data_IF_212177841384
#
_entry.id   IF_212177841384
#
_cell.length_a   1.000
_cell.length_b   1.000
_cell.length_c   1.000
_cell.angle_alpha   90.00
_cell.angle_beta   90.00
_cell.angle_gamma   90.00
#
_symmetry.space_group_name_H-M   'P 1'
#
loop_
_entity.id
_entity.type
_entity.pdbx_description
1 polymer ?
#
# COMPACT_ATOMS: atom_id res chain seq x y z
N UNK A 1 21.16 5.61 17.22
CA UNK A 1 20.61 4.68 16.39
C UNK A 1 21.05 3.37 16.19
N UNK A 2 20.23 2.70 16.51
CA UNK A 2 20.48 1.42 15.84
C UNK A 2 20.65 0.75 14.67
N UNK A 3 21.13 0.00 14.03
CA UNK A 3 21.82 -0.88 13.39
C UNK A 3 20.46 -1.03 12.31
N UNK A 4 19.58 -1.39 12.94
CA UNK A 4 18.06 -1.72 11.84
C UNK A 4 17.23 -0.40 11.19
N UNK A 5 17.69 0.87 12.17
CA UNK A 5 16.98 2.30 12.03
C UNK A 5 18.59 2.91 10.51
N UNK A 6 19.64 2.27 10.43
CA UNK A 6 20.20 3.33 9.75
C UNK A 6 19.88 2.39 8.09
N UNK A 7 19.44 1.04 7.98
CA UNK A 7 18.87 0.31 7.07
C UNK A 7 18.16 0.51 6.69
N UNK A 8 17.06 1.00 7.18
CA UNK A 8 15.82 1.61 7.43
C UNK A 8 15.68 2.85 6.46
N UNK A 9 17.11 3.82 7.17
CA UNK A 9 16.92 5.06 6.57
C UNK A 9 17.72 4.42 5.04
N UNK A 10 18.61 3.93 4.37
CA UNK A 10 19.06 3.75 3.56
C UNK A 10 18.28 3.43 2.64
N UNK A 11 16.88 2.48 2.74
CA UNK A 11 16.06 1.93 2.08
C UNK A 11 15.23 2.68 1.34
N UNK A 12 14.92 3.59 2.49
CA UNK A 12 13.65 5.23 2.39
C UNK A 12 14.29 6.04 1.10
N UNK A 13 16.05 6.14 1.87
CA UNK A 13 16.46 7.12 0.30
C UNK A 13 16.69 6.34 -1.44
N UNK A 14 17.03 5.04 -0.88
CA UNK A 14 16.74 4.24 -2.18
C UNK A 14 15.76 4.22 -3.00
N UNK A 15 14.45 4.02 -2.35
CA UNK A 15 13.07 3.88 -2.50
C UNK A 15 12.99 5.25 -3.14
N UNK A 16 12.81 6.76 -2.09
CA UNK A 16 12.75 8.16 -2.58
C UNK A 16 13.75 8.69 -3.91
N UNK A 17 14.70 7.57 -4.57
CA UNK A 17 15.35 8.58 -5.52
C UNK A 17 15.21 7.17 -7.22
N UNK A 18 14.17 6.53 -7.01
CA UNK A 18 13.53 5.09 -7.67
C UNK A 18 14.56 4.45 -8.16
N UNK A 19 15.13 4.09 -7.15
CA UNK A 19 15.94 2.69 -7.42
C UNK A 19 14.94 2.02 -7.76
N UNK A 20 14.90 0.51 -8.62
CA UNK A 20 13.98 -0.06 -8.76
C UNK A 20 13.96 -1.76 -7.85
N UNK A 21 15.41 -2.02 -7.35
CA UNK A 21 15.37 -3.28 -6.63
C UNK A 21 15.34 -2.55 -5.33
N UNK A 22 15.44 -1.44 -4.48
CA UNK A 22 15.26 -0.64 -3.43
C UNK A 22 13.27 -1.04 -3.74
N UNK A 23 12.67 -0.13 -4.87
CA UNK A 23 11.24 -0.06 -4.45
C UNK A 23 10.65 -1.64 -4.62
N UNK A 24 11.28 -2.67 -5.30
CA UNK A 24 10.86 -3.63 -5.01
C UNK A 24 10.74 -4.56 -3.72
N UNK A 25 12.01 -4.10 -2.94
CA UNK A 25 12.63 -4.28 -1.75
C UNK A 25 10.93 -4.17 -0.54
N UNK A 26 10.76 -2.59 -0.91
CA UNK A 26 9.98 -1.72 0.06
C UNK A 26 8.30 -2.18 -0.38
N UNK A 27 8.09 -2.60 -1.67
CA UNK A 27 6.95 -3.18 -1.96
C UNK A 27 6.60 -4.31 -0.96
N UNK A 28 7.37 -5.20 -1.26
CA UNK A 28 7.13 -6.47 -1.20
C UNK A 28 7.62 -6.77 0.90
N UNK A 29 8.01 -5.69 1.36
CA UNK A 29 7.93 -5.31 3.01
C UNK A 29 6.64 -4.75 3.45
N UNK A 30 6.18 -4.08 2.69
CA UNK A 30 4.72 -3.21 3.20
C UNK A 30 3.73 -3.46 2.73
N UNK A 31 3.44 -4.84 1.46
CA UNK A 31 2.45 -5.25 0.50
C UNK A 31 1.14 -5.36 1.64
N UNK A 32 1.24 -6.27 2.93
CA UNK A 32 0.27 -6.77 3.37
C UNK A 32 -0.12 -5.72 4.96
N UNK A 33 0.34 -4.87 5.17
CA UNK A 33 0.13 -3.64 5.79
C UNK A 33 -0.79 -2.91 4.95
N UNK A 34 -1.01 -2.60 3.41
CA UNK A 34 -1.02 -1.87 2.46
C UNK A 34 -2.70 -2.56 2.10
N UNK A 35 -2.63 -4.33 1.88
CA UNK A 35 -3.40 -4.49 1.57
C UNK A 35 -4.72 -5.06 2.52
N UNK A 36 -4.42 -5.10 4.05
CA UNK A 36 -5.19 -4.75 4.97
C UNK A 36 -5.40 -3.46 5.28
N UNK A 37 -4.91 -2.25 5.28
CA UNK A 37 -5.99 -1.16 4.88
C UNK A 37 -6.85 -0.88 3.89
N UNK A 38 -6.58 -1.22 2.67
CA UNK A 38 -7.08 -1.49 1.34
C UNK A 38 -8.31 -1.78 2.06
N UNK A 39 -8.21 -2.87 2.03
CA UNK A 39 -9.16 -4.38 2.42
C UNK A 39 -10.57 -3.46 3.44
N UNK A 40 -9.85 -2.74 4.40
CA UNK A 40 -10.60 -1.97 5.15
C UNK A 40 -11.56 -1.23 4.73
N UNK A 41 -11.18 -0.42 3.29
CA UNK A 41 -11.45 0.85 2.88
C UNK A 41 -13.08 0.04 1.99
N UNK A 42 -12.10 -0.82 1.58
CA UNK A 42 -12.99 -0.87 0.52
C UNK A 42 -14.71 -1.70 1.01
N UNK A 43 -14.46 -2.18 2.30
CA UNK A 43 -15.93 -2.30 2.93
C UNK A 43 -17.01 -1.71 2.92
N UNK A 44 -16.25 -0.32 2.72
CA UNK A 44 -17.50 0.54 2.69
C UNK A 44 -17.57 2.07 1.19
N UNK A 45 -16.35 1.40 0.54
CA UNK A 45 -16.33 2.22 -1.13
C UNK A 45 -15.93 1.45 -2.01
N UNK A 46 -16.45 0.22 -1.94
CA UNK A 46 -16.48 -0.89 -3.16
C UNK A 46 -18.04 -0.77 -3.87
N UNK A 47 -18.00 0.03 -5.00
CA UNK A 47 -19.57 -0.15 -5.50
C UNK A 47 -20.05 -1.48 -6.36
N UNK A 48 -19.27 -2.37 -6.28
CA UNK A 48 -19.47 -3.84 -6.43
C UNK A 48 -20.25 -4.87 -5.56
N UNK A 49 -21.22 -5.00 -6.22
CA UNK A 49 -21.88 -6.33 -5.16
C UNK A 49 -20.76 -7.57 -5.11
N UNK A 50 -20.68 -8.41 -4.15
CA UNK A 50 -20.34 -9.37 -3.62
C UNK A 50 -20.49 -10.78 -4.59
N UNK A 51 -21.72 -10.43 -5.54
CA UNK A 51 -21.54 -11.27 -6.45
C UNK A 51 -21.43 -11.48 -7.58
N UNK A 52 -21.20 -10.37 -8.34
CA UNK A 52 -20.83 -9.67 -9.44
C UNK A 52 -19.24 -10.21 -10.32
N UNK A 53 -18.63 -9.78 -9.42
CA UNK A 53 -17.00 -9.48 -9.68
C UNK A 53 -15.81 -9.80 -8.96
N UNK A 54 -15.43 -10.76 -8.71
CA UNK A 54 -13.66 -11.43 -7.96
C UNK A 54 -13.15 -9.66 -8.04
N UNK A 55 -12.42 -9.47 -6.66
CA UNK A 55 -11.30 -8.44 -6.67
C UNK A 55 -10.34 -8.87 -7.20
N UNK A 56 -9.21 -8.08 -7.94
CA UNK A 56 -8.13 -8.47 -8.41
C UNK A 56 -7.21 -8.75 -7.08
N UNK A 57 -7.61 -8.19 -6.17
CA UNK A 57 -6.16 -7.41 -4.87
C UNK A 57 -6.74 -9.57 -4.00
N UNK A 58 -7.88 -9.86 -4.39
CA UNK A 58 -8.40 -11.20 -3.86
C UNK A 58 -7.05 -12.20 -4.36
N UNK A 59 -7.35 -12.11 -5.56
CA UNK A 59 -6.18 -12.97 -6.36
C UNK A 59 -4.90 -12.89 -6.57
N UNK A 60 -4.61 -11.75 -5.64
CA UNK A 60 -3.08 -10.97 -5.49
C UNK A 60 -2.68 -11.64 -4.10
N UNK A 61 -3.89 -11.62 -3.30
CA UNK A 61 -3.11 -12.28 -2.00
C UNK A 61 -3.42 -13.64 -1.55
N UNK A 62 -3.91 -14.48 -2.57
CA UNK A 62 -3.96 -15.64 -2.80
C UNK A 62 -2.78 -15.89 -3.43
N UNK A 63 -2.29 -15.49 -4.54
CA UNK A 63 -0.80 -15.85 -5.33
C UNK A 63 0.09 -15.63 -4.64
N UNK A 64 0.19 -15.00 -3.41
CA UNK A 64 1.41 -14.66 -2.63
C UNK A 64 0.89 -15.51 -1.71
N UNK A 65 0.20 -16.47 -1.34
CA UNK A 65 -0.13 -17.36 -0.18
C UNK A 65 -0.28 -18.84 -0.94
N UNK A 66 0.53 -19.19 -2.35
CA UNK A 66 1.08 -20.31 -3.02
C UNK A 66 0.01 -20.73 -4.00
N UNK A 67 -1.31 -20.00 -4.01
CA UNK A 67 -2.54 -20.63 -4.42
C UNK A 67 -2.63 -20.07 -6.33
N UNK A 68 -2.98 -21.83 -7.07
CA UNK A 68 -2.62 -21.15 -8.16
C UNK A 68 -4.53 -20.84 -8.90
N UNK A 69 -4.91 -20.96 -8.06
CA UNK A 69 -6.83 -20.59 -7.83
C UNK A 69 -7.11 -19.97 -9.29
N UNK A 70 -6.98 -20.31 -10.57
CA UNK A 70 -7.74 -19.25 -11.97
C UNK A 70 -9.00 -19.02 -11.04
N UNK A 71 -10.01 -18.10 -11.61
CA UNK A 71 -11.00 -17.26 -11.84
C UNK A 71 -11.31 -17.15 -12.70
N UNK A 72 -12.93 -17.54 -13.09
CA UNK A 72 -13.06 -17.57 -14.95
C UNK A 72 -14.39 -16.20 -14.53
N UNK A 73 -14.51 -15.87 -13.24
CA UNK A 73 -15.25 -14.41 -13.11
C UNK A 73 -14.61 -13.38 -13.59
N UNK A 74 -15.24 -11.95 -14.18
CA UNK A 74 -15.03 -10.68 -14.50
C UNK A 74 -14.15 -10.22 -12.88
N UNK A 75 -13.03 -9.71 -12.88
CA UNK A 75 -12.14 -9.28 -12.21
C UNK A 75 -12.77 -7.67 -11.70
N UNK A 76 -12.81 -7.41 -10.92
CA UNK A 76 -12.68 -5.78 -10.18
C UNK A 76 -11.42 -5.45 -10.13
N UNK A 77 -10.62 -3.95 -10.60
CA UNK A 77 -9.71 -3.47 -10.21
C UNK A 77 -9.62 -2.05 -9.07
N UNK A 78 -10.68 -1.87 -8.54
CA UNK A 78 -11.10 -1.02 -7.82
C UNK A 78 -9.79 -0.81 -6.69
N UNK A 79 -9.97 -2.04 -6.03
CA UNK A 79 -8.83 -2.48 -4.97
C UNK A 79 -7.30 -2.85 -4.98
N UNK A 80 -7.31 -2.98 -6.53
CA UNK A 80 -6.00 -2.73 -7.14
C UNK A 80 -5.57 -1.42 -7.21
N UNK A 81 -6.23 -0.39 -7.83
CA UNK A 81 -5.98 1.07 -7.54
C UNK A 81 -5.74 1.67 -6.86
N UNK A 82 -6.14 1.16 -6.00
CA UNK A 82 -6.18 1.87 -4.32
C UNK A 82 -5.30 1.78 -3.73
N UNK A 83 -4.76 0.04 -4.13
CA UNK A 83 -3.26 -0.68 -3.81
C UNK A 83 -1.96 0.23 -4.16
N UNK A 84 -2.14 0.61 -5.68
CA UNK A 84 -1.40 0.89 -6.32
C UNK A 84 -1.12 2.41 -6.45
N UNK A 85 -2.07 3.30 -5.58
CA UNK A 85 -1.95 4.29 -5.02
C UNK A 85 -1.24 4.82 -3.78
N UNK A 86 -1.91 3.91 -2.57
CA UNK A 86 -0.51 3.71 -1.51
C UNK A 86 0.58 3.72 -1.74
N UNK A 87 1.12 3.24 -2.81
CA UNK A 87 2.18 2.38 -2.59
C UNK A 87 3.29 3.81 -3.27
N UNK A 88 2.77 4.15 -4.16
CA UNK A 88 3.09 6.07 -4.92
C UNK A 88 3.24 6.88 -4.04
N UNK A 89 2.14 6.67 -3.01
CA UNK A 89 2.13 7.84 -2.15
C UNK A 89 2.93 7.43 -0.96
N UNK A 90 3.20 6.35 -0.52
CA UNK A 90 4.18 5.70 0.59
C UNK A 90 5.42 5.97 0.35
N UNK A 91 5.94 5.73 -1.29
CA UNK A 91 7.35 6.51 -2.22
C UNK A 91 7.95 7.68 -1.90
N UNK A 92 6.48 7.80 -2.11
CA UNK A 92 6.64 9.81 -2.32
C UNK A 92 7.09 10.14 -0.58
N UNK A 93 6.40 9.73 0.32
CA UNK A 93 6.29 10.10 1.96
C UNK A 93 7.91 9.50 2.29
N UNK A 94 8.12 8.23 1.71
CA UNK A 94 9.51 8.05 2.21
C UNK A 94 10.46 8.27 2.36
N UNK A 95 10.85 9.98 1.33
CA UNK A 95 11.51 10.94 1.74
C UNK A 95 11.52 11.78 2.83
N UNK A 96 10.44 11.50 3.94
CA UNK A 96 10.56 12.22 4.75
C UNK A 96 11.06 11.87 6.06
N UNK A 97 11.29 10.32 5.86
CA UNK A 97 11.58 8.99 6.50
C UNK A 97 12.78 9.61 7.42
N UNK A 98 13.32 9.84 8.92
CA UNK A 98 14.84 10.38 9.23
C UNK A 98 15.25 9.22 10.17
N UNK A 99 14.29 8.03 10.40
CA UNK A 99 14.93 7.54 11.88
C UNK A 99 14.81 8.37 12.94
N UNK A 100 13.72 9.61 13.39
CA UNK A 100 13.92 10.20 14.23
C UNK A 100 13.52 9.32 15.77
N UNK A 101 14.35 9.55 16.82
CA UNK A 101 13.56 8.84 17.96
C UNK A 101 13.56 7.26 18.14
N UNK A 102 14.71 6.57 16.77
CA UNK A 102 14.58 5.23 17.26
C UNK A 102 13.33 4.32 16.17
N UNK A 103 12.66 5.48 15.39
CA UNK A 103 11.71 5.09 15.10
C UNK A 103 11.78 4.04 13.42
N UNK A 104 11.19 3.20 13.57
CA UNK A 104 11.72 2.15 12.80
C UNK A 104 10.69 2.39 11.26
N UNK A 105 11.42 2.04 10.18
CA UNK A 105 10.41 2.41 8.84
C UNK A 105 9.21 1.93 8.43
N UNK A 106 8.59 0.81 9.30
CA UNK A 106 7.88 0.01 10.04
C UNK A 106 6.78 1.09 10.11
N UNK A 107 7.36 1.50 11.21
CA UNK A 107 6.21 2.23 12.59
C UNK A 107 5.75 3.39 11.14
N UNK A 108 6.82 4.27 10.68
CA UNK A 108 6.45 5.11 10.22
C UNK A 108 5.27 4.97 8.93
N UNK A 109 5.58 3.94 8.22
CA UNK A 109 4.21 3.54 7.09
C UNK A 109 3.23 3.48 7.49
N UNK A 110 3.26 2.78 8.69
CA UNK A 110 2.03 1.90 9.79
C UNK A 110 0.85 3.48 9.78
N UNK A 111 1.96 4.63 10.66
CA UNK A 111 1.51 5.90 10.89
C UNK A 111 0.86 6.67 9.91
N UNK A 112 1.67 6.66 8.53
CA UNK A 112 1.16 7.24 7.06
C UNK A 112 0.05 6.53 6.69
N UNK A 113 -0.01 4.92 6.23
CA UNK A 113 -1.33 4.57 5.76
C UNK A 113 -2.41 5.01 7.01
N UNK A 114 -2.24 5.25 8.10
CA UNK A 114 -3.38 4.93 9.11
C UNK A 114 -3.87 6.70 9.49
N UNK A 115 -3.01 7.61 9.37
CA UNK A 115 -3.45 8.81 9.36
C UNK A 115 -4.75 9.43 8.92
N UNK A 116 -5.65 10.30 8.98
CA UNK A 116 -6.55 11.03 8.59
C UNK A 116 -6.47 12.02 7.21
N UNK A 117 -5.32 12.03 7.64
CA UNK A 117 -4.66 12.81 6.50
C UNK A 117 -4.52 11.91 4.98
N UNK A 118 -3.83 10.65 5.29
CA UNK A 118 -4.00 10.01 4.41
C UNK A 118 -5.24 9.35 3.70
N UNK A 119 -6.08 9.24 4.46
CA UNK A 119 -7.43 8.80 4.07
C UNK A 119 -8.39 10.11 3.37
N UNK A 120 -7.97 11.00 4.00
CA UNK A 120 -9.13 12.24 2.97
C UNK A 120 -8.41 12.94 1.82
N UNK A 121 -6.62 12.25 1.42
CA UNK A 121 -5.81 12.30 0.28
C UNK A 121 -6.43 11.46 -0.68
N UNK A 122 -6.52 9.88 0.20
CA UNK A 122 -6.86 8.87 -1.11
C UNK A 122 -8.38 9.21 -1.33
N UNK A 123 -9.29 9.64 -0.43
CA UNK A 123 -10.85 10.23 -0.79
C UNK A 123 -10.19 11.20 -2.12
N UNK A 124 -9.85 12.10 -1.89
CA UNK A 124 -9.57 13.05 -2.92
C UNK A 124 -9.26 12.59 -4.04
N UNK A 125 -8.24 11.18 -4.13
CA UNK A 125 -7.83 10.83 -5.38
C UNK A 125 -8.82 9.92 -5.88
N UNK A 126 -9.40 9.17 -5.26
CA UNK A 126 -10.92 8.15 -5.63
C UNK A 126 -12.18 8.47 -6.72
N UNK A 127 -12.35 9.49 -6.00
CA UNK A 127 -13.49 10.18 -6.29
C UNK A 127 -13.02 11.62 -7.12
N UNK A 128 -12.17 12.00 -7.39
CA UNK A 128 -11.78 13.20 -7.60
C UNK A 128 -12.26 14.73 -6.79
N UNK A 129 -11.91 15.70 -7.16
CA UNK A 129 -12.14 16.54 -6.14
C UNK A 129 -14.19 16.83 -5.99
N UNK A 130 -14.54 15.75 -5.17
CA UNK A 130 -16.24 15.75 -4.99
C UNK A 130 -16.33 17.00 -3.55
N UNK A 131 -15.73 18.47 -3.96
CA UNK A 131 -15.93 19.61 -3.07
C UNK A 131 -14.76 20.10 -1.71
#
# INVERSE_FOLDING_TARGET
MSNGVKDDISLARSVSSGEKSACEVFVNAYTDLVLSRVWNLMKTHCDHSVRGKICSLLILQKQRKGSLTHYGEDQCDECLDSYIWFFDFLKNKARAYKGANDCSLKTFVWSVINSDSTYKDWLRWKYGRAY
#
